data_IF_026295741093
#
_entry.id   IF_026295741093
#
_cell.length_a   1.000
_cell.length_b   1.000
_cell.length_c   1.000
_cell.angle_alpha   90.00
_cell.angle_beta   90.00
_cell.angle_gamma   90.00
#
_symmetry.space_group_name_H-M   'P 1'
#
loop_
_entity.id
_entity.type
_entity.pdbx_description
1 polymer ?
#
# COMPACT_ATOMS: atom_id res chain seq x y z
N UNK A 1 -0.05 -36.92 39.22
CA UNK A 1 0.92 -35.59 38.74
C UNK A 1 -0.41 -34.48 39.29
N UNK A 2 0.25 -33.52 40.08
CA UNK A 2 0.02 -32.41 41.07
C UNK A 2 -1.06 -31.48 39.69
N UNK A 3 -2.00 -31.01 40.03
CA UNK A 3 -2.78 -30.10 38.84
C UNK A 3 -2.30 -28.51 38.35
N UNK A 4 -1.67 -28.19 39.31
CA UNK A 4 -0.43 -27.44 39.24
C UNK A 4 0.87 -27.97 37.76
N UNK A 5 1.31 -29.15 37.87
CA UNK A 5 2.14 -29.52 36.88
C UNK A 5 1.42 -29.83 35.75
N UNK A 6 -0.55 -30.04 35.28
CA UNK A 6 -0.80 -30.23 34.43
C UNK A 6 -0.63 -28.74 33.85
N UNK A 7 -1.27 -28.23 34.31
CA UNK A 7 -1.64 -26.77 33.71
C UNK A 7 -0.27 -25.84 33.45
N UNK A 8 0.64 -26.48 34.35
CA UNK A 8 1.99 -25.68 33.43
C UNK A 8 2.95 -26.35 32.12
N UNK A 9 2.30 -27.40 31.65
CA UNK A 9 2.93 -28.51 30.50
C UNK A 9 1.93 -27.72 29.44
N UNK A 10 0.23 -27.60 29.87
CA UNK A 10 -0.38 -27.01 28.62
C UNK A 10 0.07 -25.84 28.29
N UNK A 11 0.22 -24.76 29.28
CA UNK A 11 0.53 -23.93 29.43
C UNK A 11 1.81 -23.54 28.44
N UNK A 12 3.07 -24.56 28.63
CA UNK A 12 4.54 -24.66 28.20
C UNK A 12 3.99 -24.95 26.71
N UNK A 13 3.22 -26.05 26.19
CA UNK A 13 2.66 -26.26 25.08
C UNK A 13 1.81 -25.44 24.23
N UNK A 14 1.10 -24.59 24.39
CA UNK A 14 0.76 -23.56 24.01
C UNK A 14 1.70 -22.59 23.91
N UNK A 15 2.35 -21.81 24.79
CA UNK A 15 3.68 -20.86 24.31
C UNK A 15 3.93 -21.66 23.20
N UNK A 16 5.06 -22.48 23.42
CA UNK A 16 5.20 -22.80 22.24
C UNK A 16 5.29 -23.42 21.03
N UNK A 17 3.51 -23.63 20.95
CA UNK A 17 3.06 -23.79 19.85
C UNK A 17 3.35 -22.36 18.81
N UNK A 18 2.47 -21.17 20.10
CA UNK A 18 2.56 -19.32 20.07
C UNK A 18 4.07 -19.31 19.00
N UNK A 19 5.05 -19.38 20.08
CA UNK A 19 6.40 -19.72 19.15
C UNK A 19 6.60 -20.02 18.00
N UNK A 20 6.12 -21.09 17.36
CA UNK A 20 6.47 -21.55 16.47
C UNK A 20 5.62 -21.39 15.24
N UNK A 21 4.26 -21.06 15.82
CA UNK A 21 3.25 -20.05 14.83
C UNK A 21 4.25 -18.86 14.06
N UNK A 22 4.43 -18.12 15.54
CA UNK A 22 4.87 -16.76 15.00
C UNK A 22 6.00 -16.73 14.15
N UNK A 23 6.87 -17.71 14.29
CA UNK A 23 8.25 -18.07 13.60
C UNK A 23 7.87 -18.98 11.91
N UNK A 24 6.46 -19.24 12.08
CA UNK A 24 6.28 -20.20 10.67
C UNK A 24 6.01 -18.79 9.55
N UNK A 25 4.98 -18.19 11.03
CA UNK A 25 4.22 -17.20 10.05
C UNK A 25 5.05 -15.38 9.75
N UNK A 26 6.03 -15.46 10.43
CA UNK A 26 7.07 -14.25 10.89
C UNK A 26 8.11 -14.63 9.38
N UNK A 27 8.04 -15.96 8.71
CA UNK A 27 9.35 -16.04 7.97
C UNK A 27 9.72 -16.84 6.82
N UNK A 28 8.32 -17.88 6.54
CA UNK A 28 8.12 -18.52 5.77
C UNK A 28 8.00 -17.67 3.85
N UNK A 29 8.18 -16.22 3.82
CA UNK A 29 8.73 -15.47 2.48
C UNK A 29 10.44 -15.33 2.41
N UNK A 30 11.39 -15.57 3.56
CA UNK A 30 12.72 -15.98 3.22
C UNK A 30 13.24 -17.05 2.75
N UNK A 31 12.17 -18.00 3.01
CA UNK A 31 13.14 -20.01 2.60
C UNK A 31 12.58 -19.86 1.40
N UNK A 32 11.34 -19.44 1.37
CA UNK A 32 10.62 -19.91 -0.28
C UNK A 32 10.87 -18.57 -1.56
N UNK A 33 11.97 -18.30 -1.60
CA UNK A 33 12.44 -17.39 -2.56
C UNK A 33 13.27 -17.78 -3.63
N UNK A 34 12.70 -18.88 -4.24
CA UNK A 34 13.46 -19.23 -5.97
C UNK A 34 14.52 -18.77 -6.34
N UNK A 35 15.52 -18.69 -6.68
CA UNK A 35 16.32 -18.54 -7.33
C UNK A 35 16.36 -17.83 -8.46
N UNK A 36 16.53 -15.96 -8.34
CA UNK A 36 16.49 -15.07 -9.36
C UNK A 36 18.23 -14.41 -9.43
N UNK A 37 18.45 -13.81 -10.09
CA UNK A 37 19.83 -13.42 -10.40
C UNK A 37 19.59 -11.53 -9.31
N UNK A 38 20.78 -11.29 -9.38
CA UNK A 38 20.98 -9.61 -8.82
C UNK A 38 21.59 -8.83 -9.52
N UNK A 39 21.16 -7.72 -9.82
CA UNK A 39 21.52 -6.77 -10.69
C UNK A 39 21.77 -5.68 -9.68
N UNK A 40 22.43 -4.80 -10.06
CA UNK A 40 23.36 -3.58 -8.93
C UNK A 40 22.69 -1.92 -10.01
N UNK A 41 22.42 -1.26 -9.29
CA UNK A 41 22.17 0.46 -9.92
C UNK A 41 23.32 1.40 -8.84
N UNK A 42 23.17 2.17 -9.53
CA UNK A 42 23.76 3.49 -8.77
C UNK A 42 23.54 5.13 -8.58
N UNK A 43 22.42 5.22 -7.99
CA UNK A 43 21.73 6.53 -8.25
C UNK A 43 22.40 7.66 -7.08
N UNK A 44 22.43 8.62 -7.87
CA UNK A 44 22.53 10.14 -6.53
C UNK A 44 21.94 10.55 -5.36
N UNK A 45 20.55 10.16 -5.77
CA UNK A 45 20.14 9.63 -4.55
C UNK A 45 18.98 8.73 -4.39
N UNK A 46 18.79 7.83 -3.36
CA UNK A 46 17.77 6.69 -3.15
C UNK A 46 16.13 7.51 -2.03
N UNK A 47 16.57 8.22 -1.99
CA UNK A 47 15.21 9.59 -0.98
C UNK A 47 14.36 8.43 -1.83
N UNK A 48 13.46 8.18 -0.69
CA UNK A 48 12.06 7.70 -0.71
C UNK A 48 11.91 5.98 -1.25
N UNK A 49 13.07 5.29 -1.23
CA UNK A 49 13.10 4.14 -1.94
C UNK A 49 13.45 3.32 -0.67
N UNK A 50 12.62 2.17 -0.46
CA UNK A 50 12.68 1.03 0.45
C UNK A 50 13.15 -0.36 -0.11
N UNK A 51 13.61 -0.91 1.06
CA UNK A 51 13.87 -2.66 1.16
C UNK A 51 12.57 -3.31 0.45
N UNK A 52 12.18 -4.11 -0.41
CA UNK A 52 11.16 -4.54 -0.87
C UNK A 52 10.41 -3.70 -2.07
N UNK A 53 10.91 -2.51 -2.15
CA UNK A 53 10.33 -1.47 -3.09
C UNK A 53 10.32 -2.34 -4.30
N UNK A 54 8.96 -2.10 -5.41
CA UNK A 54 9.14 -2.92 -6.70
C UNK A 54 10.63 -2.77 -7.67
N UNK A 55 10.96 -3.53 -8.06
CA UNK A 55 11.46 -3.76 -9.86
C UNK A 55 10.75 -4.30 -10.98
N UNK A 56 10.27 -3.23 -11.82
CA UNK A 56 9.51 -3.20 -12.88
C UNK A 56 10.34 -3.01 -14.28
N UNK A 57 10.18 -3.68 -15.66
CA UNK A 57 10.58 -3.28 -16.56
C UNK A 57 8.91 -3.09 -17.47
N UNK A 58 9.57 -2.34 -18.13
CA UNK A 58 8.07 -1.82 -19.19
C UNK A 58 6.77 -1.87 -18.59
N UNK A 59 7.16 -1.23 -16.91
CA UNK A 59 5.63 -0.78 -16.03
C UNK A 59 5.25 -2.49 -15.33
N UNK A 60 5.89 -3.95 -15.91
CA UNK A 60 5.76 -4.97 -15.08
C UNK A 60 6.56 -5.65 -14.21
N UNK A 61 6.13 -5.80 -12.87
CA UNK A 61 6.84 -6.44 -11.47
C UNK A 61 7.57 -7.30 -11.75
N UNK A 62 8.94 -7.21 -12.08
CA UNK A 62 9.54 -8.38 -12.25
C UNK A 62 10.74 -8.62 -11.17
N UNK A 63 10.70 -7.81 -9.85
CA UNK A 63 11.78 -7.83 -8.83
C UNK A 63 11.16 -7.06 -7.98
N UNK A 64 12.35 -6.77 -7.09
CA UNK A 64 12.32 -6.36 -5.66
C UNK A 64 13.83 -5.45 -5.33
N UNK A 65 13.47 -4.57 -4.65
CA UNK A 65 14.89 -4.38 -4.21
C UNK A 65 15.40 -5.06 -3.10
N UNK A 66 16.64 -5.57 -2.59
CA UNK A 66 17.25 -6.72 -2.04
C UNK A 66 17.50 -5.63 -0.93
N UNK A 67 18.48 -4.45 -1.35
CA UNK A 67 19.56 -3.85 -0.46
C UNK A 67 19.79 -2.50 -0.97
N UNK A 68 19.64 -1.56 0.23
CA UNK A 68 20.54 -0.34 -0.18
C UNK A 68 21.44 0.20 0.46
N UNK A 69 22.41 0.56 -0.27
CA UNK A 69 23.49 0.41 0.62
C UNK A 69 24.37 2.30 0.09
N UNK A 70 25.08 2.78 0.90
CA UNK A 70 26.01 3.58 0.64
C UNK A 70 27.38 3.34 -0.10
N UNK A 71 27.52 3.72 -1.52
CA UNK A 71 29.12 3.45 -1.77
C UNK A 71 29.13 4.66 -2.47
N UNK A 72 30.57 5.06 -1.51
CA UNK A 72 31.19 6.23 -1.60
C UNK A 72 30.42 7.92 -1.11
N UNK A 73 29.69 8.52 -2.56
CA UNK A 73 28.51 9.49 -2.46
C UNK A 73 27.46 9.05 -3.05
N UNK A 74 27.20 7.66 -3.48
CA UNK A 74 25.91 7.47 -4.53
C UNK A 74 25.57 6.33 -3.49
N UNK A 75 23.97 6.07 -3.87
CA UNK A 75 23.25 4.87 -3.53
C UNK A 75 23.25 3.53 -4.32
N UNK A 76 24.21 2.95 -3.54
CA UNK A 76 24.15 1.31 -4.70
C UNK A 76 22.53 0.45 -4.23
N UNK A 77 21.91 0.21 -4.86
CA UNK A 77 20.88 -0.56 -5.24
C UNK A 77 20.39 -1.80 -5.54
N UNK A 78 20.94 -2.88 -5.08
CA UNK A 78 20.58 -3.97 -4.90
C UNK A 78 19.48 -4.56 -5.22
N UNK A 79 18.92 -5.54 -6.60
CA UNK A 79 17.91 -5.61 -7.35
C UNK A 79 17.88 -6.87 -7.24
N UNK A 80 16.81 -7.56 -6.83
CA UNK A 80 16.53 -9.31 -7.16
C UNK A 80 15.72 -9.12 -8.45
N UNK A 81 16.13 -9.59 -9.16
CA UNK A 81 14.88 -10.18 -10.51
C UNK A 81 14.71 -11.86 -10.54
N UNK A 82 13.08 -11.91 -10.36
CA UNK A 82 12.84 -13.23 -10.64
C UNK A 82 13.51 -13.96 -11.78
N UNK A 83 13.38 -15.60 -11.57
CA UNK A 83 14.00 -16.19 -12.45
C UNK A 83 13.27 -16.40 -13.91
N UNK A 84 12.16 -16.14 -13.79
CA UNK A 84 11.37 -16.29 -15.65
C UNK A 84 11.98 -14.80 -16.02
N UNK A 85 12.37 -14.36 -16.10
CA UNK A 85 12.50 -12.74 -16.72
C UNK A 85 14.29 -12.81 -16.90
N UNK A 86 14.65 -11.76 -17.97
CA UNK A 86 15.98 -11.38 -17.93
C UNK A 86 15.67 -10.08 -18.56
N UNK A 87 16.71 -8.91 -18.00
CA UNK A 87 16.68 -7.96 -18.11
C UNK A 87 17.76 -7.56 -19.83
N UNK A 88 17.34 -7.03 -20.78
CA UNK A 88 18.30 -6.39 -22.06
C UNK A 88 19.21 -6.34 -21.29
N UNK A 89 21.14 -6.00 -21.94
CA UNK A 89 22.26 -5.96 -21.70
C UNK A 89 22.16 -4.15 -22.63
N UNK A 90 22.16 -3.20 -21.46
CA UNK A 90 22.17 -1.60 -21.68
C UNK A 90 21.02 -1.35 -21.63
N UNK A 91 19.76 -1.90 -21.05
CA UNK A 91 18.65 -1.16 -20.29
C UNK A 91 19.10 -0.36 -19.24
N UNK A 92 18.30 0.68 -19.13
CA UNK A 92 18.54 1.68 -18.05
C UNK A 92 17.80 1.81 -16.91
N UNK A 93 18.23 1.77 -15.68
CA UNK A 93 17.07 1.92 -14.67
C UNK A 93 17.23 3.07 -13.97
N UNK A 94 15.95 3.89 -13.65
CA UNK A 94 16.00 5.33 -13.17
C UNK A 94 14.86 4.77 -12.07
N UNK A 95 14.61 5.55 -10.67
CA UNK A 95 14.00 5.50 -10.13
C UNK A 95 12.52 6.43 -10.30
N UNK A 96 11.49 6.01 -10.28
CA UNK A 96 10.00 6.10 -10.32
C UNK A 96 9.23 6.15 -9.00
N UNK A 97 7.82 7.00 -9.17
CA UNK A 97 6.82 6.82 -7.99
C UNK A 97 5.22 6.38 -8.85
N UNK A 98 4.83 6.01 -7.64
CA UNK A 98 3.50 5.27 -8.19
C UNK A 98 2.52 6.77 -7.64
N UNK A 99 2.17 7.57 -8.58
CA UNK A 99 1.20 8.46 -8.25
C UNK A 99 1.61 10.04 -7.71
N UNK A 100 1.08 11.05 -7.31
CA UNK A 100 1.30 11.73 -6.51
C UNK A 100 2.33 12.14 -5.36
N UNK A 101 2.05 10.93 -4.34
CA UNK A 101 2.87 10.74 -3.12
C UNK A 101 2.98 9.21 -2.74
N UNK A 102 3.91 8.87 -3.67
CA UNK A 102 3.50 6.98 -3.98
C UNK A 102 5.07 6.87 -3.93
N UNK A 103 4.90 5.57 -2.81
CA UNK A 103 6.00 4.79 -2.48
C UNK A 103 7.05 4.39 -3.93
N UNK A 104 8.55 5.02 -3.80
CA UNK A 104 9.28 5.11 -4.92
C UNK A 104 9.36 3.05 -5.09
N UNK A 105 9.85 3.56 -6.71
CA UNK A 105 10.39 1.90 -7.06
C UNK A 105 11.38 2.08 -8.52
N UNK A 106 11.69 0.91 -8.58
CA UNK A 106 12.79 0.93 -9.87
C UNK A 106 12.25 0.67 -11.15
N UNK A 107 12.25 1.51 -12.22
CA UNK A 107 11.47 1.34 -13.49
C UNK A 107 12.60 1.51 -14.28
N UNK A 108 12.93 -0.12 -15.08
CA UNK A 108 13.79 -0.66 -16.20
C UNK A 108 13.17 -0.88 -17.27
N UNK A 109 13.93 0.66 -18.12
CA UNK A 109 13.46 0.72 -19.63
C UNK A 109 14.53 -0.32 -20.35
N UNK A 110 13.76 -1.52 -21.33
CA UNK A 110 14.71 -2.46 -21.87
C UNK A 110 15.37 -1.54 -23.34
N UNK A 111 16.45 -1.66 -23.88
CA UNK A 111 17.15 -1.76 -24.75
C UNK A 111 16.55 -2.77 -25.83
N UNK A 112 16.92 -2.41 -27.24
CA UNK A 112 16.62 -3.00 -28.13
C UNK A 112 17.58 -4.36 -28.79
N UNK A 113 18.93 -4.46 -27.47
CA UNK A 113 19.67 -5.30 -28.07
C UNK A 113 19.38 -6.89 -27.32
N UNK A 114 19.77 -7.99 -28.28
CA UNK A 114 19.49 -9.13 -27.94
C UNK A 114 20.19 -10.12 -26.68
N UNK A 115 21.32 -9.68 -26.37
CA UNK A 115 22.46 -10.00 -25.40
C UNK A 115 21.32 -9.27 -23.77
N UNK A 116 21.62 -10.00 -22.76
CA UNK A 116 20.70 -10.21 -21.66
C UNK A 116 22.00 -9.71 -19.98
N UNK A 117 21.66 -9.02 -19.16
CA UNK A 117 22.94 -9.02 -17.85
C UNK A 117 23.03 -10.28 -17.52
N UNK A 118 24.41 -10.59 -16.97
CA UNK A 118 24.10 -12.00 -16.25
C UNK A 118 23.87 -11.51 -14.52
N UNK A 119 24.29 -12.50 -13.52
CA UNK A 119 24.07 -11.85 -12.18
C UNK A 119 25.20 -11.40 -11.52
N UNK A 120 24.97 -10.46 -10.57
CA UNK A 120 25.61 -9.11 -10.20
C UNK A 120 26.15 -7.97 -11.46
N UNK A 121 25.16 -8.10 -12.32
CA UNK A 121 25.53 -6.96 -13.67
C UNK A 121 24.96 -5.46 -12.88
N UNK A 122 26.04 -4.70 -13.56
CA UNK A 122 25.75 -3.13 -12.89
C UNK A 122 24.81 -2.20 -14.64
N UNK A 123 23.48 -1.58 -14.10
CA UNK A 123 22.84 -1.44 -14.69
C UNK A 123 23.22 0.14 -14.83
N UNK A 124 22.88 0.65 -15.89
CA UNK A 124 23.19 2.48 -16.13
C UNK A 124 22.06 2.98 -15.62
N UNK A 125 22.30 4.26 -14.42
CA UNK A 125 20.81 4.71 -13.96
C UNK A 125 20.91 5.81 -14.73
N UNK A 126 19.71 6.49 -15.17
CA UNK A 126 18.65 7.78 -15.46
C UNK A 126 18.11 8.46 -14.28
N UNK A 127 18.08 9.76 -14.50
CA UNK A 127 17.24 10.51 -13.99
C UNK A 127 15.77 10.05 -14.39
N UNK A 128 15.06 10.00 -13.70
CA UNK A 128 13.65 9.53 -13.87
C UNK A 128 12.92 10.72 -13.81
N UNK A 129 11.97 11.05 -15.03
CA UNK A 129 11.15 11.87 -14.94
C UNK A 129 9.71 12.06 -14.06
N UNK A 130 9.84 12.50 -12.51
CA UNK A 130 9.00 12.52 -11.38
C UNK A 130 8.38 13.76 -10.98
N UNK A 131 7.35 14.36 -10.29
CA UNK A 131 6.79 15.08 -9.41
C UNK A 131 8.04 15.84 -8.78
N UNK A 132 8.72 15.09 -7.87
CA UNK A 132 9.81 15.31 -7.29
C UNK A 132 10.82 16.89 -8.23
N UNK A 133 11.22 15.67 -9.52
CA UNK A 133 11.93 16.46 -10.25
C UNK A 133 11.49 17.89 -10.98
N UNK A 134 9.96 18.20 -10.39
CA UNK A 134 9.27 19.21 -11.50
C UNK A 134 9.60 20.41 -10.17
N UNK A 135 9.12 19.39 -8.92
CA UNK A 135 9.35 20.56 -7.79
C UNK A 135 10.81 20.91 -7.48
N UNK A 136 11.51 20.14 -7.64
CA UNK A 136 13.11 20.24 -7.37
C UNK A 136 13.60 22.06 -8.35
N UNK A 137 12.67 21.74 -10.00
CA UNK A 137 13.16 22.26 -10.81
C UNK A 137 12.04 23.75 -10.56
N UNK A 138 11.37 24.00 -9.78
CA UNK A 138 10.46 24.92 -9.85
C UNK A 138 10.85 25.89 -8.22
N UNK A 139 11.52 25.20 -7.56
CA UNK A 139 12.05 26.06 -6.39
C UNK A 139 13.68 26.42 -6.90
N UNK A 140 14.48 25.95 -7.75
CA UNK A 140 15.55 26.32 -8.53
C UNK A 140 15.29 27.39 -9.36
N UNK A 141 13.87 27.42 -10.05
CA UNK A 141 14.13 28.63 -10.81
C UNK A 141 13.74 29.64 -9.83
N UNK A 142 12.63 29.35 -9.03
CA UNK A 142 12.23 30.56 -8.48
C UNK A 142 13.36 31.13 -7.23
N UNK A 143 14.16 30.56 -6.96
CA UNK A 143 15.26 30.81 -6.24
C UNK A 143 16.18 32.39 -6.82
N UNK A 144 16.47 31.52 -8.55
CA UNK A 144 17.34 32.47 -9.84
C UNK A 144 16.71 33.62 -9.83
N UNK A 145 15.10 33.45 -9.93
CA UNK A 145 14.20 34.45 -10.38
C UNK A 145 14.45 35.88 -9.13
N UNK A 146 14.48 34.94 -7.76
CA UNK A 146 14.24 36.44 -6.65
C UNK A 146 15.78 36.83 -6.34
N UNK A 147 16.62 35.84 -7.14
CA UNK A 147 18.61 36.38 -6.66
C UNK A 147 18.54 37.52 -7.94
N UNK A 148 18.12 37.34 -8.89
CA UNK A 148 17.91 37.78 -10.36
C UNK A 148 17.65 39.79 -9.93
N UNK A 149 16.12 39.61 -9.46
CA UNK A 149 15.37 40.34 -9.04
C UNK A 149 16.11 41.48 -8.08
N UNK A 150 16.82 40.60 -7.16
CA UNK A 150 17.83 41.70 -6.13
C UNK A 150 18.87 42.30 -7.02
N UNK A 151 19.63 41.64 -7.66
CA UNK A 151 20.66 41.91 -8.78
C UNK A 151 20.36 42.98 -9.88
N UNK A 152 19.12 42.80 -9.91
CA UNK A 152 18.88 44.14 -11.15
C UNK A 152 18.24 45.01 -10.34
N UNK A 153 17.59 45.43 -9.31
CA UNK A 153 17.29 46.26 -8.34
C UNK A 153 18.68 47.35 -7.71
N UNK A 154 19.82 46.52 -7.97
CA UNK A 154 21.33 47.76 -7.43
C UNK A 154 21.33 47.88 -8.56
N UNK A 155 21.20 47.67 -9.95
CA UNK A 155 21.86 48.17 -11.44
C UNK A 155 20.56 48.88 -12.21
N UNK A 156 19.61 49.58 -11.24
CA UNK A 156 18.62 50.58 -12.17
C UNK A 156 18.94 52.10 -11.90
N UNK A 157 19.38 52.43 -12.55
CA UNK A 157 19.42 54.53 -13.20
C UNK A 157 17.86 54.54 -13.74
N UNK A 158 17.22 55.35 -14.04
CA UNK A 158 15.99 55.45 -14.73
C UNK A 158 15.63 55.45 -15.71
N UNK A 159 16.52 55.12 -16.26
CA UNK A 159 16.13 55.07 -17.93
C UNK A 159 15.89 53.13 -18.56
N UNK A 160 16.09 52.25 -17.20
CA UNK A 160 15.74 50.88 -17.48
C UNK A 160 14.68 50.21 -16.99
N UNK A 161 14.20 51.27 -16.25
CA UNK A 161 13.03 51.04 -14.89
C UNK A 161 11.70 50.27 -15.63
N UNK A 162 11.19 50.40 -16.49
CA UNK A 162 9.73 49.59 -17.58
C UNK A 162 9.84 48.54 -18.15
N UNK A 163 11.32 47.85 -18.79
CA UNK A 163 11.66 46.39 -19.14
C UNK A 163 11.91 45.70 -18.28
N UNK A 164 12.56 46.17 -17.37
CA UNK A 164 13.03 45.36 -16.42
C UNK A 164 12.29 45.07 -15.25
N UNK A 165 10.80 45.99 -14.93
CA UNK A 165 9.88 45.28 -14.57
C UNK A 165 8.91 44.46 -14.82
N UNK A 166 8.44 44.36 -15.89
CA UNK A 166 7.40 44.10 -17.19
C UNK A 166 8.49 42.49 -17.09
N UNK A 167 9.96 42.44 -17.08
CA UNK A 167 10.37 40.78 -17.07
C UNK A 167 10.71 40.35 -16.14
N UNK A 168 10.93 40.83 -15.28
CA UNK A 168 10.47 40.26 -13.61
C UNK A 168 9.12 40.04 -12.79
N UNK A 169 7.62 40.91 -13.57
CA UNK A 169 6.70 40.46 -13.84
C UNK A 169 6.28 39.41 -14.41
N UNK A 170 6.48 39.04 -15.55
CA UNK A 170 6.66 37.76 -16.17
C UNK A 170 7.61 36.71 -16.09
N UNK A 171 8.28 36.90 -15.37
CA UNK A 171 9.06 35.85 -14.19
C UNK A 171 7.91 35.58 -13.17
N UNK A 172 7.83 36.14 -12.19
CA UNK A 172 7.21 36.08 -11.15
C UNK A 172 5.95 35.37 -11.79
N UNK A 173 5.18 35.60 -12.77
CA UNK A 173 4.19 35.12 -13.14
C UNK A 173 4.48 33.60 -13.31
N UNK A 174 5.59 33.43 -14.15
CA UNK A 174 5.83 32.50 -14.04
C UNK A 174 6.17 31.20 -12.94
N UNK A 175 6.78 31.60 -12.31
CA UNK A 175 6.76 31.14 -10.99
C UNK A 175 5.32 30.53 -10.24
N UNK A 176 4.19 31.60 -10.31
CA UNK A 176 2.92 31.13 -10.05
C UNK A 176 2.14 30.34 -10.87
N UNK A 177 2.56 30.50 -12.01
CA UNK A 177 2.03 28.93 -12.95
C UNK A 177 2.90 27.81 -12.55
N UNK A 178 3.95 27.77 -12.53
CA UNK A 178 4.70 26.37 -12.19
C UNK A 178 4.20 25.89 -10.86
N UNK A 179 4.05 26.34 -9.64
CA UNK A 179 3.42 26.64 -8.46
C UNK A 179 1.78 25.39 -8.40
N UNK A 180 0.96 26.35 -9.55
CA UNK A 180 0.00 25.99 -10.08
C UNK A 180 -0.06 24.34 -10.39
N UNK A 181 0.93 24.27 -11.36
CA UNK A 181 1.10 23.20 -12.40
C UNK A 181 1.18 21.88 -10.54
N UNK A 182 1.77 21.92 -9.93
CA UNK A 182 2.58 20.93 -8.70
C UNK A 182 1.16 20.89 -7.94
N UNK A 183 -0.01 22.10 -7.58
CA UNK A 183 -0.97 21.74 -6.94
C UNK A 183 -2.48 21.26 -7.63
N UNK A 184 -1.94 21.08 -8.88
CA UNK A 184 -2.77 20.39 -9.44
C UNK A 184 -3.34 19.03 -9.89
N UNK A 185 -4.49 18.92 -9.94
CA UNK A 185 -4.91 17.44 -9.54
C UNK A 185 -4.90 16.79 -11.34
N UNK A 186 -5.10 15.63 -11.02
CA UNK A 186 -4.76 14.70 -11.93
C UNK A 186 -5.53 15.05 -13.49
N UNK A 187 -6.75 15.48 -13.28
CA UNK A 187 -7.76 16.06 -14.20
C UNK A 187 -7.11 17.11 -15.21
N UNK A 188 -6.36 18.58 -14.43
CA UNK A 188 -6.36 19.27 -15.10
C UNK A 188 -4.82 19.66 -15.02
N UNK A 189 -4.15 18.40 -15.11
CA UNK A 189 -2.34 18.12 -15.33
C UNK A 189 -2.13 18.42 -16.47
N UNK A 190 -2.56 17.69 -17.35
CA UNK A 190 -2.59 18.08 -19.03
C UNK A 190 -2.56 19.66 -19.08
N UNK A 191 -3.31 20.27 -18.90
CA UNK A 191 -3.38 21.90 -19.26
C UNK A 191 -2.73 22.36 -18.53
N UNK A 192 -2.50 21.90 -17.22
CA UNK A 192 -1.20 22.58 -16.59
C UNK A 192 0.25 22.63 -17.22
N UNK A 193 0.79 21.53 -17.89
CA UNK A 193 1.85 21.24 -18.44
C UNK A 193 1.83 21.91 -19.49
N UNK A 194 0.72 21.93 -20.60
CA UNK A 194 0.83 22.92 -21.72
C UNK A 194 0.58 24.20 -21.55
N UNK A 195 0.26 24.85 -20.38
CA UNK A 195 0.51 26.46 -20.08
C UNK A 195 1.96 26.29 -19.43
N UNK A 196 2.55 25.41 -18.79
CA UNK A 196 3.94 25.83 -18.56
C UNK A 196 5.02 25.76 -19.43
N UNK A 197 4.68 24.51 -20.61
CA UNK A 197 5.22 24.04 -21.88
C UNK A 197 4.64 25.66 -22.83
N UNK A 198 3.92 26.61 -23.16
CA UNK A 198 4.11 28.22 -23.10
C UNK A 198 4.92 28.58 -22.74
N UNK A 199 4.30 29.22 -21.52
CA UNK A 199 5.04 30.42 -20.36
C UNK A 199 6.33 29.73 -20.08
N UNK A 200 7.25 28.77 -20.37
CA UNK A 200 8.38 28.59 -20.73
C UNK A 200 9.40 29.10 -21.90
N UNK A 201 8.32 28.86 -23.05
CA UNK A 201 8.96 29.46 -24.39
C UNK A 201 8.93 30.87 -24.75
N UNK A 202 7.84 31.51 -23.76
CA UNK A 202 7.43 32.80 -24.03
C UNK A 202 8.95 33.85 -22.81
N UNK A 203 9.15 32.96 -21.72
CA UNK A 203 10.62 33.21 -20.43
C UNK A 203 11.51 33.07 -21.38
N UNK A 204 11.91 32.01 -21.69
CA UNK A 204 13.09 31.66 -23.18
C UNK A 204 13.20 33.09 -23.78
N UNK A 205 11.97 33.30 -24.49
CA UNK A 205 12.22 35.04 -25.44
C UNK A 205 12.44 36.56 -24.41
N UNK A 206 11.85 36.29 -23.12
CA UNK A 206 12.02 37.28 -22.26
C UNK A 206 13.68 37.17 -21.66
N UNK A 207 13.94 35.99 -21.25
CA UNK A 207 15.15 36.18 -21.02
C UNK A 207 16.18 36.61 -21.78
N UNK A 208 16.11 36.08 -22.92
CA UNK A 208 16.94 36.71 -24.54
C UNK A 208 17.22 38.40 -24.55
N UNK A 209 16.07 39.11 -24.14
CA UNK A 209 15.64 40.25 -24.32
C UNK A 209 16.58 41.07 -23.05
N UNK A 210 16.30 40.31 -22.08
CA UNK A 210 17.24 40.78 -20.71
C UNK A 210 18.36 40.68 -21.04
N UNK A 211 19.23 39.71 -21.05
CA UNK A 211 20.62 39.50 -21.21
C UNK A 211 20.95 40.39 -22.51
N UNK A 212 20.29 40.81 -23.36
CA UNK A 212 20.64 42.18 -24.78
C UNK A 212 20.77 43.31 -24.00
N UNK A 213 19.66 43.77 -23.43
CA UNK A 213 19.49 44.31 -22.53
C UNK A 213 20.84 45.27 -21.34
N UNK A 214 20.88 44.00 -20.68
CA UNK A 214 21.94 44.11 -19.88
C UNK A 214 23.93 43.90 -20.57
N UNK A 215 23.83 43.34 -21.34
CA UNK A 215 25.52 44.02 -22.35
C UNK A 215 25.34 45.05 -23.21
N UNK A 216 24.01 45.89 -23.71
CA UNK A 216 23.94 46.76 -23.83
C UNK A 216 24.12 47.95 -22.69
N UNK A 217 23.87 47.78 -21.74
CA UNK A 217 24.20 48.07 -20.40
C UNK A 217 25.72 48.66 -20.06
N UNK A 218 26.03 47.44 -20.01
CA UNK A 218 27.63 46.66 -20.20
C UNK A 218 28.44 48.09 -20.71
N UNK A 219 27.45 48.23 -22.00
CA UNK A 219 28.31 48.36 -23.58
C UNK A 219 28.35 50.31 -23.23
N UNK A 220 27.06 50.43 -22.88
CA UNK A 220 27.06 52.32 -22.06
C UNK A 220 27.58 52.55 -21.18
N UNK A 221 28.19 52.08 -19.94
CA UNK A 221 29.23 52.21 -19.23
C UNK A 221 30.39 51.62 -18.96
N UNK A 222 30.97 51.15 -20.30
CA UNK A 222 32.51 51.99 -20.80
C UNK A 222 32.74 53.07 -21.04
N UNK A 223 32.15 53.60 -21.60
CA UNK A 223 32.17 54.97 -21.89
C UNK A 223 31.95 56.19 -20.94
N UNK A 224 31.56 55.92 -19.27
CA UNK A 224 31.56 57.02 -18.35
C UNK A 224 32.66 56.79 -17.20
N UNK A 225 32.93 57.65 -16.64
CA UNK A 225 34.23 58.03 -16.21
C UNK A 225 33.99 58.12 -14.59
N UNK A 226 33.22 57.77 -13.83
CA UNK A 226 32.85 57.49 -12.62
C UNK A 226 33.49 56.07 -11.40
N UNK A 227 33.21 56.53 -10.66
CA UNK A 227 33.87 55.32 -9.46
C UNK A 227 33.11 54.89 -8.59
N UNK A 228 31.72 55.15 -9.55
CA UNK A 228 30.62 53.77 -9.46
C UNK A 228 30.88 52.56 -10.38
N UNK A 229 31.51 52.58 -11.11
CA UNK A 229 31.59 52.01 -12.26
C UNK A 229 32.03 50.58 -12.03
N UNK A 230 32.83 49.85 -11.31
CA UNK A 230 33.06 48.58 -10.90
C UNK A 230 32.61 47.92 -9.80
N UNK A 231 31.30 48.62 -9.32
CA UNK A 231 30.13 48.21 -8.51
C UNK A 231 29.28 47.57 -9.51
N UNK A 232 28.64 48.53 -10.60
CA UNK A 232 27.68 48.70 -11.12
C UNK A 232 27.96 47.19 -12.23
N UNK A 233 29.19 47.15 -13.10
CA UNK A 233 29.83 46.70 -13.94
C UNK A 233 29.95 44.80 -13.14
N UNK A 234 30.03 44.91 -11.71
CA UNK A 234 30.00 43.33 -11.10
C UNK A 234 28.67 43.03 -10.99
N UNK A 235 27.75 44.10 -10.80
CA UNK A 235 26.21 43.79 -10.20
C UNK A 235 25.15 43.26 -11.91
N UNK A 236 25.96 44.29 -12.64
CA UNK A 236 25.37 43.49 -14.00
C UNK A 236 25.85 42.60 -14.77
N UNK A 237 26.78 41.45 -14.37
CA UNK A 237 28.07 40.54 -14.70
C UNK A 237 27.34 39.47 -13.68
N UNK A 238 26.87 39.61 -12.16
CA UNK A 238 26.15 38.98 -11.85
C UNK A 238 24.58 38.50 -12.12
N UNK A 239 23.99 40.01 -12.68
CA UNK A 239 22.65 39.44 -12.96
C UNK A 239 22.73 38.54 -14.50
N UNK A 240 23.84 39.19 -15.48
CA UNK A 240 23.78 38.21 -16.20
C UNK A 240 24.35 36.60 -15.89
N UNK A 241 25.10 36.53 -15.32
CA UNK A 241 25.13 35.08 -14.95
C UNK A 241 24.17 34.09 -14.02
N UNK A 242 23.14 34.82 -13.26
CA UNK A 242 21.77 34.77 -12.79
C UNK A 242 21.00 34.33 -14.07
N UNK A 243 21.29 34.77 -15.47
CA UNK A 243 20.22 34.66 -16.49
C UNK A 243 20.78 33.76 -17.15
N UNK A 244 21.70 33.56 -17.19
CA UNK A 244 22.33 31.90 -17.95
C UNK A 244 22.06 30.20 -17.16
N UNK A 245 21.89 30.63 -16.19
CA UNK A 245 21.83 29.61 -14.60
C UNK A 245 20.48 29.80 -15.40
N UNK A 246 19.45 30.44 -15.25
CA UNK A 246 18.26 30.69 -15.30
C UNK A 246 17.48 30.39 -16.86
N UNK A 247 18.29 30.60 -17.63
CA UNK A 247 18.21 29.66 -18.89
C UNK A 247 18.21 28.62 -18.52
N UNK A 248 19.40 28.10 -18.64
CA UNK A 248 19.63 26.14 -18.16
C UNK A 248 18.57 25.90 -17.49
N UNK A 249 18.05 26.47 -16.45
CA UNK A 249 17.08 25.69 -15.99
C UNK A 249 15.91 25.60 -16.34
N UNK A 250 15.17 26.81 -16.77
CA UNK A 250 14.60 26.60 -17.82
C UNK A 250 14.17 25.70 -19.37
N UNK A 251 15.79 25.82 -20.06
CA UNK A 251 16.13 24.42 -20.99
C UNK A 251 15.74 22.96 -20.49
N UNK A 252 15.90 23.30 -19.12
CA UNK A 252 15.46 21.77 -18.66
C UNK A 252 14.28 20.93 -18.10
N UNK A 253 13.72 22.01 -17.65
CA UNK A 253 12.49 22.08 -17.80
C UNK A 253 11.70 22.00 -18.81
N UNK A 254 11.96 22.33 -19.84
CA UNK A 254 11.18 22.29 -21.47
C UNK A 254 11.67 20.79 -22.03
N UNK A 255 12.70 20.25 -21.93
CA UNK A 255 12.88 18.74 -22.12
C UNK A 255 12.23 17.69 -21.16
N UNK A 256 11.79 18.38 -19.87
CA UNK A 256 11.20 17.66 -19.10
C UNK A 256 9.90 17.58 -19.54
N UNK A 257 9.55 19.00 -20.17
CA UNK A 257 8.00 18.60 -20.12
C UNK A 257 7.36 18.12 -21.38
N UNK A 258 9.00 18.29 -22.26
CA UNK A 258 8.51 17.55 -23.62
C UNK A 258 8.65 15.71 -23.03
N UNK A 259 9.26 15.38 -22.91
CA UNK A 259 9.21 13.59 -22.64
C UNK A 259 7.57 13.36 -21.35
N UNK A 260 7.19 14.45 -20.62
CA UNK A 260 5.86 14.43 -20.52
C UNK A 260 4.94 14.26 -21.41
N UNK A 261 4.97 14.84 -22.14
CA UNK A 261 4.13 15.35 -22.99
C UNK A 261 4.08 13.78 -24.13
N UNK A 262 5.29 13.34 -23.72
CA UNK A 262 5.27 12.05 -24.85
C UNK A 262 4.97 10.89 -24.64
N UNK A 263 4.59 10.88 -23.39
CA UNK A 263 4.23 9.75 -22.43
C UNK A 263 5.67 9.01 -21.02
N UNK A 264 6.88 9.71 -21.31
CA UNK A 264 7.76 9.09 -20.68
C UNK A 264 7.82 9.77 -19.04
N UNK A 265 7.95 8.37 -18.72
CA UNK A 265 8.14 8.47 -17.17
C UNK A 265 6.57 8.46 -16.47
N UNK A 266 6.71 8.38 -14.82
CA UNK A 266 5.05 8.13 -14.58
C UNK A 266 4.32 9.27 -14.47
N UNK A 267 4.77 10.33 -14.63
CA UNK A 267 3.64 11.61 -14.63
C UNK A 267 3.43 11.26 -16.21
N UNK A 268 4.44 11.49 -17.19
CA UNK A 268 3.56 11.22 -18.94
C UNK A 268 2.88 10.40 -18.95
N UNK A 269 3.08 8.98 -18.48
CA UNK A 269 1.87 7.73 -18.98
C UNK A 269 0.79 8.21 -18.12
N UNK A 270 0.70 8.88 -16.99
CA UNK A 270 -0.25 9.69 -16.13
C UNK A 270 -0.93 10.13 -17.13
N UNK A 271 -0.25 11.52 -17.26
CA UNK A 271 -1.04 12.74 -18.53
C UNK A 271 -1.80 12.07 -20.05
N UNK A 272 -0.79 10.99 -20.84
CA UNK A 272 -1.44 10.22 -21.67
C UNK A 272 -2.59 9.57 -21.86
N UNK A 273 -2.37 8.48 -20.40
CA UNK A 273 -3.45 7.91 -20.47
C UNK A 273 -5.15 8.35 -19.29
N UNK A 274 -5.48 8.59 -19.62
CA UNK A 274 -6.97 9.23 -18.80
C UNK A 274 -7.66 7.86 -18.42
N UNK A 275 -7.67 6.87 -18.89
CA UNK A 275 -8.43 5.33 -18.19
C UNK A 275 -7.58 4.78 -17.12
N UNK A 276 -5.83 5.20 -16.93
CA UNK A 276 -5.34 4.76 -15.83
C UNK A 276 -5.57 5.04 -14.26
N UNK A 277 -6.35 6.64 -14.48
CA UNK A 277 -6.28 7.49 -13.64
C UNK A 277 -7.56 6.82 -12.77
N UNK A 278 -8.80 6.95 -13.74
CA UNK A 278 -10.18 5.98 -13.04
C UNK A 278 -10.30 4.37 -13.11
N UNK A 279 -9.34 3.69 -13.87
CA UNK A 279 -8.76 2.77 -12.91
C UNK A 279 -8.34 2.34 -11.64
N UNK A 280 -7.35 2.95 -11.54
CA UNK A 280 -6.40 3.32 -10.18
C UNK A 280 -7.37 3.34 -8.81
N UNK A 281 -8.39 4.78 -9.80
CA UNK A 281 -9.21 5.20 -8.57
C UNK A 281 -10.16 4.01 -8.43
N UNK A 282 -10.86 3.41 -8.95
CA UNK A 282 -12.17 2.31 -9.04
C UNK A 282 -11.13 1.33 -8.31
N UNK A 283 -10.33 1.06 -8.91
CA UNK A 283 -9.61 -0.14 -7.87
C UNK A 283 -9.06 0.33 -6.68
N UNK A 284 -8.96 0.89 -5.95
CA UNK A 284 -8.87 2.19 -4.61
C UNK A 284 -9.92 1.84 -3.91
N UNK A 285 -10.99 2.14 -4.56
CA UNK A 285 -12.55 1.89 -4.13
C UNK A 285 -12.33 0.48 -4.32
N UNK A 286 -12.53 -0.26 -5.05
CA UNK A 286 -12.43 -1.89 -4.55
C UNK A 286 -11.77 -2.28 -4.01
N UNK A 287 -10.95 -1.74 -3.27
CA UNK A 287 -10.05 -2.72 -2.06
C UNK A 287 -10.60 -1.64 -1.03
N UNK A 288 -11.55 -0.88 -0.80
CA UNK A 288 -11.68 -0.27 0.32
C UNK A 288 -13.22 -0.96 0.29
N UNK A 289 -13.87 -1.55 -0.71
CA UNK A 289 -15.38 -2.56 -0.02
C UNK A 289 -14.42 -3.73 -0.29
N UNK A 290 -12.78 -4.51 -0.15
CA UNK A 290 -13.09 -5.35 0.86
C UNK A 290 -12.29 -5.25 1.99
N UNK A 291 -11.94 -4.52 2.44
CA UNK A 291 -11.22 -4.33 3.70
C UNK A 291 -12.25 -3.76 4.57
N UNK A 292 -13.08 -2.90 4.63
CA UNK A 292 -14.58 -2.68 5.02
C UNK A 292 -15.21 -4.23 5.68
N UNK A 293 -15.57 -5.04 5.20
CA UNK A 293 -16.10 -6.15 5.41
C UNK A 293 -15.22 -7.11 6.83
N UNK A 294 -13.55 -6.74 6.31
CA UNK A 294 -12.67 -7.58 7.08
C UNK A 294 -12.57 -7.38 8.07
N UNK A 295 -12.77 -5.71 8.68
CA UNK A 295 -12.81 -5.23 9.62
C UNK A 295 -13.85 -5.30 10.18
N UNK A 296 -15.14 -5.74 10.27
CA UNK A 296 -16.37 -5.70 11.12
C UNK A 296 -16.81 -7.01 11.23
N UNK A 297 -15.66 -8.28 10.71
CA UNK A 297 -16.19 -9.78 11.31
C UNK A 297 -15.60 -9.80 13.13
N UNK A 298 -16.25 -10.38 13.58
CA UNK A 298 -16.44 -10.82 15.03
C UNK A 298 -15.70 -12.09 15.27
N UNK A 299 -14.66 -12.59 15.79
CA UNK A 299 -14.23 -14.13 15.78
C UNK A 299 -15.15 -14.72 17.04
N UNK A 300 -15.58 -16.37 16.84
CA UNK A 300 -15.92 -16.39 17.60
C UNK A 300 -15.24 -17.91 17.79
N UNK A 301 -15.19 -18.34 18.92
CA UNK A 301 -14.20 -18.72 19.91
C UNK A 301 -14.95 -19.48 21.34
N UNK A 302 -15.19 -20.52 21.22
CA UNK A 302 -15.71 -21.50 22.72
C UNK A 302 -15.52 -22.39 23.10
N UNK A 303 -14.47 -23.03 23.78
CA UNK A 303 -14.49 -24.35 24.44
C UNK A 303 -15.69 -24.73 25.47
N UNK A 304 -16.27 -26.16 25.12
CA UNK A 304 -17.40 -26.23 25.82
C UNK A 304 -16.67 -27.66 26.19
N UNK A 305 -17.43 -27.88 27.47
CA UNK A 305 -17.76 -29.55 28.34
C UNK A 305 -19.13 -29.53 28.59
N UNK A 306 -18.95 -30.92 28.38
CA UNK A 306 -20.56 -31.23 28.63
C UNK A 306 -20.27 -32.40 29.33
N UNK A 307 -21.07 -32.45 30.48
CA UNK A 307 -21.33 -33.67 31.26
C UNK A 307 -22.66 -34.53 30.99
N UNK A 308 -22.46 -35.72 30.26
CA UNK A 308 -23.87 -36.94 29.69
C UNK A 308 -23.90 -37.69 31.36
N UNK A 309 -25.15 -37.13 31.69
CA UNK A 309 -25.66 -37.60 32.85
C UNK A 309 -25.83 -39.40 32.73
N UNK A 310 -26.26 -39.65 31.64
CA UNK A 310 -26.42 -40.88 31.67
C UNK A 310 -25.75 -42.00 31.18
N UNK A 311 -24.43 -41.50 30.47
CA UNK A 311 -23.22 -42.45 30.60
C UNK A 311 -22.11 -42.14 31.44
N UNK A 312 -22.32 -41.07 32.27
CA UNK A 312 -20.76 -40.26 32.57
C UNK A 312 -20.30 -40.36 32.50
N UNK A 313 -20.02 -39.83 31.24
CA UNK A 313 -19.22 -39.14 30.27
C UNK A 313 -18.80 -37.90 30.05
N UNK A 314 -18.03 -37.11 30.05
CA UNK A 314 -17.26 -35.79 29.35
C UNK A 314 -16.88 -35.56 28.17
N UNK A 315 -18.09 -34.84 27.01
CA UNK A 315 -17.70 -34.65 25.55
C UNK A 315 -17.21 -33.04 25.84
N UNK A 316 -16.53 -32.90 24.82
CA UNK A 316 -15.73 -32.10 24.81
C UNK A 316 -15.69 -31.37 23.67
N UNK A 317 -16.06 -29.94 23.14
CA UNK A 317 -16.58 -29.29 21.91
C UNK A 317 -15.67 -28.07 22.14
N UNK A 318 -14.70 -27.53 20.60
CA UNK A 318 -14.11 -26.37 20.77
C UNK A 318 -14.06 -25.78 19.57
N UNK A 319 -14.98 -25.13 19.41
CA UNK A 319 -15.80 -24.13 18.56
C UNK A 319 -14.78 -22.67 17.88
N UNK A 320 -14.78 -22.44 16.89
CA UNK A 320 -14.09 -21.57 16.02
C UNK A 320 -14.82 -21.01 14.72
N UNK A 321 -14.90 -19.93 14.37
CA UNK A 321 -16.17 -19.21 13.57
C UNK A 321 -15.63 -17.41 13.46
N UNK A 322 -16.76 -16.80 12.25
CA UNK A 322 -16.27 -15.73 11.81
C UNK A 322 -17.74 -14.91 12.09
N UNK A 323 -18.42 -13.95 12.69
CA UNK A 323 -19.45 -13.95 12.18
C UNK A 323 -19.03 -12.35 10.79
N UNK A 324 -19.20 -12.75 9.70
CA UNK A 324 -18.88 -11.87 9.09
C UNK A 324 -19.80 -10.85 8.40
N UNK A 325 -21.09 -10.71 9.26
CA UNK A 325 -21.52 -9.68 9.40
C UNK A 325 -23.09 -10.00 10.94
N UNK A 326 -23.74 -8.87 11.24
CA UNK A 326 -25.09 -9.47 11.90
C UNK A 326 -25.77 -10.65 11.70
N UNK A 327 -26.04 -10.56 10.44
CA UNK A 327 -26.98 -11.42 9.23
C UNK A 327 -26.33 -13.21 9.21
N UNK A 328 -24.44 -12.82 8.67
CA UNK A 328 -23.80 -14.00 8.04
C UNK A 328 -23.11 -14.37 9.30
N UNK A 329 -23.20 -15.81 9.65
CA UNK A 329 -21.88 -16.56 10.43
C UNK A 329 -21.36 -17.72 9.61
N UNK A 330 -20.52 -18.31 10.11
CA UNK A 330 -19.40 -19.46 9.89
C UNK A 330 -18.95 -20.00 10.92
N UNK A 331 -18.84 -21.27 11.33
CA UNK A 331 -17.89 -21.81 12.16
C UNK A 331 -17.76 -23.48 12.27
N UNK A 332 -16.94 -23.92 12.72
CA UNK A 332 -16.20 -25.08 12.99
C UNK A 332 -16.18 -25.67 14.24
N UNK A 333 -16.11 -26.42 14.63
CA UNK A 333 -15.97 -27.48 15.57
C UNK A 333 -15.46 -28.89 15.54
N UNK A 334 -14.32 -28.73 16.38
CA UNK A 334 -14.14 -30.01 16.94
C UNK A 334 -14.53 -30.89 18.23
N UNK A 335 -14.99 -32.02 18.38
CA UNK A 335 -15.65 -32.62 19.31
C UNK A 335 -15.32 -33.91 19.55
N UNK A 336 -14.79 -34.00 20.45
CA UNK A 336 -14.19 -35.27 21.36
C UNK A 336 -15.73 -36.17 22.13
N UNK A 337 -16.13 -36.89 21.16
CA UNK A 337 -17.38 -37.60 21.64
C UNK A 337 -16.63 -38.80 22.59
N UNK A 338 -16.98 -39.33 24.11
CA UNK A 338 -16.49 -39.80 24.60
C UNK A 338 -17.48 -41.49 24.48
N UNK A 339 -18.63 -41.08 24.16
CA UNK A 339 -19.51 -42.08 23.53
C UNK A 339 -19.39 -43.31 22.56
N UNK A 340 -18.94 -42.27 21.40
CA UNK A 340 -18.24 -42.84 20.34
C UNK A 340 -16.79 -43.03 20.05
N UNK A 341 -16.12 -42.95 21.15
CA UNK A 341 -14.50 -43.38 21.39
C UNK A 341 -13.53 -42.71 19.79
N UNK A 342 -14.20 -41.10 19.37
CA UNK A 342 -13.83 -40.97 18.37
C UNK A 342 -13.81 -39.21 18.56
N UNK A 343 -13.17 -38.57 17.46
CA UNK A 343 -13.32 -36.89 17.47
C UNK A 343 -14.30 -37.33 15.95
N UNK A 344 -15.26 -36.36 16.25
CA UNK A 344 -16.11 -35.58 15.07
C UNK A 344 -15.86 -34.21 14.66
N UNK A 345 -15.62 -33.75 13.42
CA UNK A 345 -15.70 -32.56 13.26
C UNK A 345 -17.29 -31.97 12.35
N UNK A 346 -17.28 -30.39 13.06
CA UNK A 346 -18.39 -29.86 12.25
C UNK A 346 -18.25 -28.69 11.49
N UNK A 347 -18.92 -28.51 10.16
CA UNK A 347 -18.26 -27.23 9.73
C UNK A 347 -20.05 -26.61 9.03
N UNK A 348 -20.21 -25.46 9.46
CA UNK A 348 -21.86 -25.00 9.68
C UNK A 348 -21.75 -23.61 9.21
N UNK A 349 -22.78 -22.78 8.90
CA UNK A 349 -22.92 -21.53 7.58
C UNK A 349 -24.38 -21.61 8.28
N UNK A 350 -24.50 -19.87 8.77
CA UNK A 350 -25.85 -19.59 9.49
C UNK A 350 -26.69 -18.29 9.17
N UNK A 351 -27.62 -18.47 9.03
CA UNK A 351 -28.24 -16.91 8.09
C UNK A 351 -28.88 -16.68 10.32
N UNK A 352 -28.56 -15.39 10.65
CA UNK A 352 -29.59 -14.49 11.16
C UNK A 352 -31.01 -13.69 11.19
N UNK A 353 -32.06 -13.70 11.53
CA UNK A 353 -33.42 -12.92 11.03
C UNK A 353 -33.40 -12.61 12.41
N UNK A 354 -32.76 -11.42 13.17
CA UNK A 354 -33.33 -11.11 14.46
C UNK A 354 -32.90 -12.13 15.24
N UNK A 355 -34.36 -12.30 16.34
CA UNK A 355 -33.99 -13.47 17.39
C UNK A 355 -33.84 -14.59 16.41
N UNK A 356 -33.92 -14.93 15.30
CA UNK A 356 -33.79 -16.62 14.84
C UNK A 356 -32.79 -16.92 14.09
N UNK A 357 -31.71 -17.64 14.03
CA UNK A 357 -30.86 -17.98 12.96
C UNK A 357 -31.62 -19.59 12.76
N UNK A 358 -31.11 -19.90 11.18
CA UNK A 358 -30.94 -20.71 10.45
C UNK A 358 -29.61 -21.48 10.35
N UNK A 359 -28.85 -22.66 10.64
CA UNK A 359 -27.86 -22.81 10.30
C UNK A 359 -27.88 -24.52 9.47
N UNK A 360 -27.37 -24.76 9.08
CA UNK A 360 -26.73 -25.78 8.16
C UNK A 360 -25.67 -26.36 7.65
N UNK A 361 -25.18 -27.61 7.29
CA UNK A 361 -23.50 -28.16 6.69
C UNK A 361 -23.36 -29.71 7.33
N UNK A 362 -22.28 -29.58 8.00
CA UNK A 362 -22.09 -30.88 8.58
C UNK A 362 -21.48 -30.22 9.97
N UNK A 363 -22.40 -31.44 10.66
CA UNK A 363 -22.39 -31.68 12.08
C UNK A 363 -22.40 -32.75 12.38
N UNK A 364 -20.76 -33.35 13.51
CA UNK A 364 -20.39 -34.51 13.85
C UNK A 364 -20.22 -35.10 12.67
N UNK A 365 -19.58 -34.39 11.69
CA UNK A 365 -18.96 -35.07 10.70
C UNK A 365 -20.14 -36.50 9.47
N UNK A 366 -21.36 -35.69 9.85
CA UNK A 366 -22.66 -36.29 9.46
C UNK A 366 -23.39 -34.78 8.77
N UNK A 367 -24.10 -34.93 7.33
CA UNK A 367 -25.13 -33.04 7.27
C UNK A 367 -26.22 -33.25 8.17
N UNK A 368 -25.98 -31.56 8.47
CA UNK A 368 -27.59 -31.59 9.63
C UNK A 368 -27.46 -30.11 9.07
N UNK A 369 -29.00 -30.05 9.77
CA UNK A 369 -29.32 -28.66 9.73
C UNK A 369 -29.81 -28.08 11.34
N UNK A 370 -29.33 -26.72 11.55
CA UNK A 370 -29.95 -26.11 12.90
C UNK A 370 -30.76 -24.61 13.03
N UNK A 371 -31.49 -24.79 13.87
CA UNK A 371 -32.38 -23.59 14.60
C UNK A 371 -32.02 -23.02 15.82
N UNK A 372 -31.47 -22.13 15.52
CA UNK A 372 -31.03 -21.51 17.10
C UNK A 372 -32.27 -20.21 17.39
N UNK A 373 -33.33 -19.98 18.43
CA UNK A 373 -33.68 -19.05 19.28
C UNK A 373 -32.63 -18.11 20.42
N UNK A 374 -32.87 -17.05 20.17
CA UNK A 374 -32.36 -15.79 20.78
C UNK A 374 -33.32 -15.23 21.32
N UNK A 375 -33.33 -14.89 23.34
CA UNK A 375 -34.12 -14.65 23.47
C UNK A 375 -33.00 -13.91 24.95
N UNK A 376 -33.89 -12.31 25.49
CA UNK A 376 -32.89 -12.07 26.78
C UNK A 376 -31.72 -11.19 26.22
N UNK A 377 -31.81 -10.13 25.13
CA UNK A 377 -30.73 -9.91 24.51
C UNK A 377 -29.60 -10.74 24.36
N UNK A 378 -29.94 -12.17 23.72
CA UNK A 378 -28.46 -13.36 23.45
C UNK A 378 -28.04 -13.84 24.47
N UNK A 379 -28.59 -13.45 25.47
CA UNK A 379 -28.18 -14.50 26.74
C UNK A 379 -28.84 -15.52 26.82
N UNK A 380 -29.75 -15.96 26.10
CA UNK A 380 -30.53 -16.92 25.92
C UNK A 380 -31.00 -17.67 25.10
N UNK A 381 -30.06 -18.99 24.74
CA UNK A 381 -30.51 -19.39 23.07
C UNK A 381 -30.66 -20.78 23.43
N UNK A 382 -31.85 -21.27 22.95
CA UNK A 382 -32.58 -22.55 22.38
C UNK A 382 -32.37 -23.13 21.10
N UNK A 383 -31.39 -24.12 21.33
CA UNK A 383 -30.78 -24.80 19.94
C UNK A 383 -31.33 -26.28 19.63
N UNK A 384 -32.44 -26.74 18.19
CA UNK A 384 -32.41 -27.69 17.93
C UNK A 384 -32.03 -27.92 16.37
N UNK A 385 -31.23 -28.83 16.72
CA UNK A 385 -30.04 -29.56 15.52
C UNK A 385 -31.25 -31.24 14.95
N UNK A 386 -31.16 -31.20 13.38
CA UNK A 386 -30.97 -32.51 13.14
C UNK A 386 -30.40 -32.66 12.46
N UNK A 387 -29.52 -34.02 12.57
CA UNK A 387 -28.31 -34.65 11.93
C UNK A 387 -28.37 -35.88 11.28
N UNK A 388 -27.42 -37.04 10.64
CA UNK A 388 -27.44 -38.26 10.70
C UNK A 388 -28.85 -38.63 9.88
N UNK A 389 -29.32 -38.27 8.98
CA UNK A 389 -30.32 -39.00 8.64
C UNK A 389 -30.38 -40.19 7.73
N UNK A 390 -29.20 -40.54 7.59
CA UNK A 390 -28.85 -41.75 7.31
C UNK A 390 -28.42 -43.44 7.94
N UNK A 391 -28.51 -42.80 9.57
CA UNK A 391 -28.83 -44.49 10.36
C UNK A 391 -29.54 -44.93 10.33
N UNK A 392 -29.45 -46.04 10.54
CA UNK A 392 -30.54 -47.29 10.25
C UNK A 392 -31.55 -47.09 11.66
N UNK A 393 -31.89 -46.11 12.41
CA UNK A 393 -32.00 -45.93 13.68
C UNK A 393 -33.13 -44.89 13.24
N UNK A 394 -33.01 -44.20 12.22
CA UNK A 394 -33.36 -42.91 11.99
C UNK A 394 -32.77 -41.60 12.70
N UNK A 395 -32.42 -40.27 12.45
CA UNK A 395 -32.34 -39.47 12.09
C UNK A 395 -31.96 -38.61 13.78
N UNK A 396 -30.86 -38.02 14.12
CA UNK A 396 -30.28 -37.56 15.01
C UNK A 396 -31.01 -36.29 15.49
N UNK A 397 -31.74 -36.07 16.87
CA UNK A 397 -31.82 -34.75 16.87
C UNK A 397 -31.83 -34.53 18.33
N UNK A 398 -31.00 -33.23 18.45
CA UNK A 398 -30.31 -32.00 19.57
C UNK A 398 -31.55 -31.55 20.08
N UNK A 399 -31.52 -31.09 20.78
CA UNK A 399 -32.66 -29.85 21.93
C UNK A 399 -31.03 -29.32 23.18
N UNK A 400 -31.01 -28.31 22.68
CA UNK A 400 -29.96 -27.28 23.65
C UNK A 400 -30.77 -26.16 24.05
N UNK A 401 -30.55 -25.78 25.32
CA UNK A 401 -30.52 -24.67 25.88
C UNK A 401 -28.95 -24.31 26.50
N UNK A 402 -28.66 -23.04 26.12
CA UNK A 402 -27.21 -22.01 26.43
C UNK A 402 -28.26 -20.78 27.25
N UNK A 403 -27.23 -20.69 28.17
CA UNK A 403 -27.35 -19.51 29.12
C UNK A 403 -26.14 -18.67 29.83
N UNK A 404 -25.92 -17.66 29.03
CA UNK A 404 -24.61 -16.43 29.31
C UNK A 404 -24.69 -15.85 30.38
N UNK A 405 -24.15 -16.57 31.70
CA UNK A 405 -23.66 -15.93 33.09
C UNK A 405 -23.35 -14.45 33.05
N UNK A 406 -22.47 -14.68 32.13
CA UNK A 406 -21.27 -13.19 32.12
C UNK A 406 -21.28 -13.40 30.72
N UNK A 407 -20.02 -12.28 29.87
CA UNK A 407 -19.76 -12.53 28.56
C UNK A 407 -19.34 -13.34 28.08
N UNK A 408 -18.39 -14.19 29.01
CA UNK A 408 -17.30 -15.24 28.72
C UNK A 408 -17.80 -16.43 29.05
N UNK A 409 -18.69 -16.52 30.20
CA UNK A 409 -19.17 -17.83 30.77
C UNK A 409 -20.62 -18.04 30.09
N UNK A 410 -20.59 -19.85 29.97
CA UNK A 410 -22.02 -20.07 29.47
C UNK A 410 -22.42 -21.36 30.37
N UNK A 411 -23.61 -21.79 30.94
CA UNK A 411 -24.35 -22.69 31.32
C UNK A 411 -25.21 -23.37 30.12
N UNK A 412 -24.91 -24.67 29.92
CA UNK A 412 -25.74 -25.33 28.57
C UNK A 412 -26.02 -26.52 29.44
N UNK A 413 -27.61 -27.06 28.95
CA UNK A 413 -28.42 -28.19 29.23
C UNK A 413 -29.06 -28.48 28.01
N UNK A 414 -29.23 -29.76 27.66
CA UNK A 414 -29.49 -30.36 26.70
C UNK A 414 -30.00 -31.82 26.81
N UNK A 415 -30.19 -32.17 25.93
CA UNK A 415 -30.95 -33.48 25.01
C UNK A 415 -30.04 -34.20 23.81
N UNK A 416 -29.46 -35.05 23.77
CA UNK A 416 -29.05 -36.05 22.72
C UNK A 416 -29.98 -37.01 22.00
N UNK A 417 -29.86 -36.84 20.93
CA UNK A 417 -30.91 -38.39 20.38
C UNK A 417 -32.22 -38.67 20.54
N UNK A 418 -32.67 -37.38 21.15
CA UNK A 418 -34.17 -37.25 21.11
C UNK A 418 -35.33 -38.62 20.56
N UNK A 419 -35.01 -39.03 19.20
CA UNK A 419 -35.92 -39.52 18.47
C UNK A 419 -35.77 -40.89 18.99
N UNK A 420 -34.75 -41.40 19.63
CA UNK A 420 -34.77 -42.86 20.37
C UNK A 420 -34.64 -42.79 22.11
N UNK A 421 -35.46 -43.66 23.05
CA UNK A 421 -35.52 -43.59 24.17
C UNK A 421 -34.40 -44.45 24.75
N UNK A 422 -34.25 -45.53 24.02
CA UNK A 422 -32.86 -46.38 24.37
C UNK A 422 -31.48 -45.56 24.27
N UNK A 423 -31.17 -44.22 23.20
CA UNK A 423 -29.92 -43.67 23.22
C UNK A 423 -30.25 -42.54 23.74
N UNK A 424 -30.94 -41.55 24.31
CA UNK A 424 -30.68 -40.41 25.04
C UNK A 424 -30.16 -40.53 25.88
N UNK A 425 -29.49 -38.98 25.86
CA UNK A 425 -28.62 -38.34 26.73
C UNK A 425 -29.08 -37.21 26.85
N UNK A 426 -29.22 -37.19 28.01
CA UNK A 426 -29.34 -35.76 28.86
C UNK A 426 -27.58 -35.20 29.32
N UNK A 427 -27.71 -33.52 29.24
CA UNK A 427 -26.56 -33.18 29.25
C UNK A 427 -26.28 -31.97 30.15
N UNK A 428 -25.47 -31.61 30.80
CA UNK A 428 -25.25 -30.11 31.54
C UNK A 428 -23.54 -29.95 31.19
N UNK A 429 -23.48 -28.72 30.57
CA UNK A 429 -22.44 -28.70 30.25
C UNK A 429 -21.75 -27.15 30.48
N UNK A 430 -20.37 -26.55 30.62
CA UNK A 430 -20.06 -25.20 30.56
C UNK A 430 -18.83 -25.08 29.53
N UNK A 431 -19.68 -23.76 28.90
CA UNK A 431 -18.72 -22.91 27.93
C UNK A 431 -18.07 -22.02 28.24
N UNK A 432 -16.62 -21.94 28.30
CA UNK A 432 -15.61 -20.45 27.83
C UNK A 432 -15.47 -19.89 26.80
N UNK A 433 -16.06 -18.36 26.51
CA UNK A 433 -15.43 -17.89 25.24
C UNK A 433 -16.12 -16.71 24.75
N UNK A 434 -15.92 -16.74 23.54
CA UNK A 434 -16.13 -15.29 22.89
C UNK A 434 -17.37 -15.95 21.76
N UNK A 435 -18.65 -15.24 22.03
CA UNK A 435 -19.44 -15.42 20.38
C UNK A 435 -20.20 -14.35 19.90
#
# INVERSE_FOLDING_TARGET
MKRELKIGIFLAGAFMILGLLIFIVGDLSRWFRRGGYELDAYFQTATGLENQAAVRLAGVKIGYVKDIRLADRRARVVMSIFPQYRVPKDSKASLSSLGFIGEKYIEITPSDKAEYFGPGGAIETTAGVGFDQLGNMAVTIGDEIKKLGESLNKVTGEASQTDLRETLANLNAFTGELRDLMAADGKNLRTGIQGIARASRDLDKQIASLSRNLEETIGAFKGVADDNRESVKSDVEKAGQILDDLKESVRMLRQTLEKIDKGEGTVGKLVQDPELYESARTTLAGVDRIVEPLGAARPIGLFRLDYLADSEKTKSVATLGLALSPRYFVFGQAVRDPVLDRFTYSAEGGLRWNAVAARAGIIESTFGAGLDLMALDDRLVFSLEGYDFYRDLGPRFRFMTQFSLVRYLHLVAGVDDLGQSSNRQFYVGLGLGVR
#
